data_IF_928702489316
#
_entry.id   IF_928702489316
#
_cell.length_a   1.000
_cell.length_b   1.000
_cell.length_c   1.000
_cell.angle_alpha   90.00
_cell.angle_beta   90.00
_cell.angle_gamma   90.00
#
_symmetry.space_group_name_H-M   'P 1'
#
loop_
_entity.id
_entity.type
_entity.pdbx_description
1 polymer ?
#
# COMPACT_ATOMS: atom_id res chain seq x y z
N UNK A 1 3.16 -18.49 17.25
CA UNK A 1 3.55 -17.23 16.32
C UNK A 1 2.40 -16.77 17.31
N UNK A 2 2.63 -15.44 18.13
CA UNK A 2 1.07 -15.22 18.75
C UNK A 2 0.42 -14.49 17.80
N UNK A 3 -1.21 -14.70 17.90
CA UNK A 3 -1.84 -13.58 16.68
C UNK A 3 -2.27 -12.36 17.56
N UNK A 4 -2.19 -10.88 16.89
CA UNK A 4 -2.49 -9.72 17.28
C UNK A 4 -3.96 -9.67 17.61
N UNK A 5 -4.23 -8.98 18.59
CA UNK A 5 -5.66 -8.86 19.05
C UNK A 5 -5.73 -7.34 19.39
N UNK A 6 -6.74 -6.82 18.39
CA UNK A 6 -7.05 -5.42 18.48
C UNK A 6 -8.97 -4.89 19.24
N UNK A 7 -8.53 -4.62 19.86
CA UNK A 7 -9.30 -3.48 20.93
C UNK A 7 -9.40 -2.10 20.41
N UNK A 8 -10.61 -1.84 20.02
CA UNK A 8 -10.79 -0.20 19.72
C UNK A 8 -11.35 0.66 20.95
N UNK A 9 -11.02 1.50 21.71
CA UNK A 9 -11.85 2.07 22.65
C UNK A 9 -12.93 2.58 22.46
N UNK A 10 -14.40 1.97 23.06
CA UNK A 10 -15.56 2.74 23.35
C UNK A 10 -15.97 1.99 22.24
N UNK A 11 -15.75 0.80 21.56
CA UNK A 11 -16.61 0.13 20.38
C UNK A 11 -16.49 -1.30 21.23
N UNK A 12 -18.07 -2.10 21.53
CA UNK A 12 -18.15 -3.37 22.59
C UNK A 12 -17.86 -4.15 21.18
N UNK A 13 -16.89 -4.77 21.20
CA UNK A 13 -16.53 -5.86 19.93
C UNK A 13 -15.58 -6.74 20.16
N UNK A 14 -15.60 -8.35 19.94
CA UNK A 14 -14.45 -8.87 20.44
C UNK A 14 -13.95 -8.93 19.09
N UNK A 15 -12.61 -9.27 18.80
CA UNK A 15 -11.94 -9.80 17.91
C UNK A 15 -11.93 -11.12 17.55
N UNK A 16 -12.74 -11.18 16.34
CA UNK A 16 -13.17 -12.40 15.57
C UNK A 16 -12.13 -12.21 14.59
N UNK A 17 -11.10 -11.36 13.80
CA UNK A 17 -10.49 -11.28 13.36
C UNK A 17 -10.53 -10.27 12.27
N UNK A 18 -11.42 -9.89 12.48
CA UNK A 18 -12.44 -8.56 10.97
C UNK A 18 -11.65 -7.40 11.34
N UNK A 19 -11.54 -7.56 12.67
CA UNK A 19 -11.00 -6.17 13.81
C UNK A 19 -9.63 -5.73 13.81
N UNK A 20 -8.99 -6.81 13.31
CA UNK A 20 -7.33 -7.54 12.95
C UNK A 20 -6.86 -6.37 11.48
N UNK A 21 -7.84 -7.34 10.50
CA UNK A 21 -8.00 -7.16 9.33
C UNK A 21 -7.77 -5.64 8.86
N UNK A 22 -9.19 -4.81 9.73
CA UNK A 22 -9.45 -4.01 9.58
C UNK A 22 -8.50 -2.80 10.27
N UNK A 23 -7.65 -3.05 11.04
CA UNK A 23 -6.55 -2.36 12.03
C UNK A 23 -5.61 -2.56 10.50
N UNK A 24 -5.09 -3.19 10.18
CA UNK A 24 -3.61 -3.87 9.63
C UNK A 24 -4.26 -3.12 8.13
N UNK A 25 -4.98 -2.96 7.48
CA UNK A 25 -5.19 -2.12 6.06
C UNK A 25 -5.17 -1.41 6.82
N UNK A 26 -5.87 -0.35 7.38
CA UNK A 26 -5.52 1.18 7.94
C UNK A 26 -4.23 1.66 8.80
N UNK A 27 -3.54 0.55 9.14
CA UNK A 27 -1.97 0.71 9.31
C UNK A 27 -1.25 0.44 8.23
N UNK A 28 -1.19 0.17 6.97
CA UNK A 28 -0.34 -0.05 5.91
C UNK A 28 -0.89 0.84 4.72
N UNK A 29 -1.97 1.12 4.94
CA UNK A 29 -2.70 2.34 4.31
C UNK A 29 -1.55 4.02 4.77
N UNK A 30 -1.86 3.99 5.97
CA UNK A 30 -1.08 5.01 6.80
C UNK A 30 0.36 5.51 6.77
N UNK A 31 0.79 4.07 6.98
CA UNK A 31 2.23 3.92 6.80
C UNK A 31 2.41 4.78 5.85
N UNK A 32 2.21 4.15 4.36
CA UNK A 32 2.46 4.78 2.89
C UNK A 32 2.37 6.12 2.84
N UNK A 33 1.20 6.77 3.29
CA UNK A 33 1.24 7.76 3.25
C UNK A 33 1.63 9.16 4.32
N UNK A 34 2.11 8.58 4.92
CA UNK A 34 2.72 9.46 6.32
C UNK A 34 4.47 9.34 5.80
N UNK A 35 5.01 7.46 5.69
CA UNK A 35 6.22 7.77 5.86
C UNK A 35 6.40 6.86 3.96
N UNK A 36 6.47 7.17 3.38
CA UNK A 36 6.27 7.39 2.04
C UNK A 36 6.21 8.12 0.83
N UNK A 37 7.35 8.49 -0.34
CA UNK A 37 6.91 9.65 -0.83
C UNK A 37 7.57 9.06 -2.05
N UNK A 38 6.96 9.80 -3.61
CA UNK A 38 6.79 9.27 -4.84
C UNK A 38 5.56 8.82 -5.53
N UNK A 39 5.58 8.42 -6.60
CA UNK A 39 4.38 8.29 -7.60
C UNK A 39 4.19 6.74 -7.35
N UNK A 40 2.72 6.41 -6.64
CA UNK A 40 2.44 5.47 -6.53
C UNK A 40 2.55 4.37 -7.11
N UNK A 41 2.81 4.65 -8.65
CA UNK A 41 2.14 3.84 -9.74
C UNK A 41 4.05 3.19 -10.15
N UNK A 42 5.17 3.97 -9.76
CA UNK A 42 6.24 3.60 -9.86
C UNK A 42 6.98 3.13 -8.28
N UNK A 43 6.48 3.25 -7.83
CA UNK A 43 6.86 2.97 -6.34
C UNK A 43 6.86 3.99 -5.39
N UNK A 44 7.20 3.88 -4.33
CA UNK A 44 8.23 4.84 -3.19
C UNK A 44 9.62 4.70 -2.45
N UNK A 45 10.02 5.75 -1.99
CA UNK A 45 11.08 5.64 -1.47
C UNK A 45 10.17 5.98 0.70
N UNK A 46 10.87 5.73 1.17
CA UNK A 46 10.87 5.67 2.79
C UNK A 46 11.08 7.30 2.40
N UNK A 47 10.49 8.33 3.05
CA UNK A 47 10.66 9.91 3.40
C UNK A 47 11.93 10.00 4.05
N UNK A 48 12.76 11.35 4.01
CA UNK A 48 13.74 11.38 4.61
C UNK A 48 13.33 12.39 6.17
N UNK A 49 13.08 11.46 7.19
CA UNK A 49 13.27 11.79 8.39
C UNK A 49 13.91 11.96 9.63
N UNK A 50 14.41 12.73 10.21
CA UNK A 50 15.80 11.48 11.48
C UNK A 50 14.44 12.41 12.66
N UNK A 51 13.61 12.88 12.69
CA UNK A 51 12.63 12.97 13.93
C UNK A 51 12.47 11.26 14.29
N UNK A 52 12.00 10.85 13.07
CA UNK A 52 11.15 9.78 13.01
C UNK A 52 11.91 8.60 13.01
N UNK A 53 13.53 8.67 12.17
CA UNK A 53 14.36 7.58 12.58
C UNK A 53 14.48 8.09 14.36
N UNK A 54 14.68 8.69 14.81
CA UNK A 54 14.92 8.93 16.37
C UNK A 54 14.04 8.27 16.96
N UNK A 55 12.83 8.80 17.10
CA UNK A 55 11.54 7.86 17.43
C UNK A 55 11.61 6.33 17.61
N UNK A 56 12.40 5.62 16.50
CA UNK A 56 12.31 4.26 16.26
C UNK A 56 11.14 3.99 15.32
N UNK A 57 10.65 5.22 14.63
CA UNK A 57 9.38 4.84 13.60
C UNK A 57 9.13 4.05 12.64
N UNK A 58 10.59 3.56 11.81
CA UNK A 58 10.97 3.33 11.14
C UNK A 58 10.99 1.90 11.47
N UNK A 59 11.40 1.72 12.67
CA UNK A 59 11.27 -0.07 13.25
C UNK A 59 10.21 -0.34 13.39
N UNK A 60 9.28 0.42 13.99
CA UNK A 60 7.98 -0.07 13.77
C UNK A 60 7.33 -0.15 12.56
N UNK A 61 7.32 0.53 11.34
CA UNK A 61 6.76 0.62 10.51
C UNK A 61 7.42 -1.13 9.47
N UNK A 62 8.62 -1.46 10.19
CA UNK A 62 9.15 -2.90 9.60
C UNK A 62 8.62 -3.99 10.38
N UNK A 63 8.72 -3.69 11.50
CA UNK A 63 7.31 -4.56 12.75
C UNK A 63 5.82 -5.09 12.22
N UNK A 64 5.19 -3.79 12.14
CA UNK A 64 3.95 -3.76 11.27
C UNK A 64 3.77 -4.59 9.90
N UNK A 65 4.60 -4.01 8.66
CA UNK A 65 4.77 -4.75 7.93
C UNK A 65 4.68 -6.33 8.05
N UNK A 66 5.88 -6.87 8.92
CA UNK A 66 6.10 -7.94 9.22
C UNK A 66 4.76 -8.97 9.55
N UNK A 67 3.96 -7.95 10.77
CA UNK A 67 2.67 -8.52 11.15
C UNK A 67 1.50 -8.75 10.13
N UNK A 68 1.78 -7.66 9.18
CA UNK A 68 0.52 -7.81 8.57
C UNK A 68 0.82 -9.11 7.43
N UNK A 69 2.40 -8.94 6.63
CA UNK A 69 2.35 -10.21 5.94
C UNK A 69 2.26 -11.35 6.74
N UNK A 70 2.60 -11.92 7.91
CA UNK A 70 2.73 -13.58 9.02
C UNK A 70 1.36 -13.60 8.97
N UNK A 71 0.35 -12.58 9.38
CA UNK A 71 -0.89 -12.32 10.08
C UNK A 71 -2.53 -12.22 9.05
N UNK A 72 -2.32 -12.11 7.47
CA UNK A 72 -3.21 -11.92 6.13
C UNK A 72 -3.44 -10.91 5.94
N UNK A 73 -3.26 -9.39 7.02
CA UNK A 73 -3.08 -8.17 6.48
C UNK A 73 -2.59 -7.74 5.29
N UNK A 74 -2.55 -6.47 4.80
CA UNK A 74 -2.53 -6.63 3.45
C UNK A 74 -0.67 -6.14 3.18
N UNK A 75 -0.41 -6.80 1.76
CA UNK A 75 0.99 -6.56 1.72
C UNK A 75 1.37 -4.67 1.01
N UNK A 76 2.70 -4.66 1.75
CA UNK A 76 2.99 -3.06 1.35
C UNK A 76 2.73 -2.18 -0.19
N UNK A 77 3.62 -3.39 -1.48
CA UNK A 77 3.18 -3.48 -2.61
C UNK A 77 3.50 -1.82 -3.02
N UNK A 78 3.98 -1.11 -2.46
CA UNK A 78 4.32 0.55 -2.69
C UNK A 78 5.95 0.77 -2.79
N UNK A 79 6.87 0.33 -2.74
CA UNK A 79 7.82 0.23 -2.65
C UNK A 79 8.95 0.33 -4.22
N UNK A 80 9.59 1.15 -3.72
CA UNK A 80 10.90 0.66 -5.43
C UNK A 80 11.66 -0.05 -5.74
N UNK A 81 11.86 -0.24 -6.65
CA UNK A 81 12.80 -1.76 -7.34
C UNK A 81 13.90 -1.70 -6.20
N UNK A 82 14.82 -0.74 -6.23
CA UNK A 82 16.23 -0.29 -5.48
C UNK A 82 15.61 -0.72 -3.66
N UNK A 83 14.95 -0.25 -3.36
CA UNK A 83 14.17 0.21 -1.81
C UNK A 83 14.32 -1.54 -1.52
N UNK A 84 13.54 -2.26 -2.12
CA UNK A 84 12.91 -3.80 -2.25
C UNK A 84 14.66 -4.52 -2.17
N UNK A 85 15.16 -4.29 -3.53
CA UNK A 85 16.71 -4.84 -2.99
C UNK A 85 16.86 -4.63 -1.63
N UNK A 86 17.64 -3.43 -1.50
CA UNK A 86 18.10 -3.22 0.06
C UNK A 86 17.25 -4.01 0.73
N UNK A 87 16.35 -4.12 1.00
CA UNK A 87 15.27 -4.73 2.26
C UNK A 87 15.45 -6.25 2.09
N UNK A 88 16.28 -6.55 1.01
CA UNK A 88 16.70 -7.99 0.68
C UNK A 88 17.98 -8.26 0.86
N UNK A 89 19.14 -7.45 0.47
CA UNK A 89 20.30 -7.61 0.92
C UNK A 89 21.19 -6.38 2.06
N UNK A 90 20.67 -5.70 2.04
CA UNK A 90 21.17 -4.40 3.70
C UNK A 90 21.92 -3.56 2.85
N UNK A 91 22.28 -4.27 1.67
CA UNK A 91 23.63 -3.35 0.56
C UNK A 91 22.94 -2.52 -0.53
N UNK A 92 23.67 -1.35 -0.67
CA UNK A 92 23.07 -0.64 -1.79
C UNK A 92 24.02 -0.66 -3.07
N UNK A 93 23.23 -1.40 -4.25
CA UNK A 93 23.96 -1.22 -5.12
C UNK A 93 23.93 -0.21 -6.19
N UNK A 94 24.70 0.70 -5.90
CA UNK A 94 25.17 2.19 -6.37
C UNK A 94 24.79 2.18 -7.93
N UNK A 95 25.31 1.08 -8.54
CA UNK A 95 25.29 0.87 -10.52
C UNK A 95 24.27 0.94 -10.92
N UNK A 96 23.06 0.32 -10.45
CA UNK A 96 21.37 0.16 -10.63
C UNK A 96 21.09 1.46 -10.36
N UNK A 97 21.46 2.71 -10.06
CA UNK A 97 20.54 4.00 -9.71
C UNK A 97 20.49 4.82 -10.61
N UNK A 98 18.95 5.31 -10.58
CA UNK A 98 18.95 6.03 -11.54
C UNK A 98 18.24 7.55 -11.53
N UNK A 99 18.59 8.81 -12.12
CA UNK A 99 17.28 9.31 -11.58
C UNK A 99 15.83 9.16 -11.34
N UNK A 100 15.63 8.40 -11.79
CA UNK A 100 13.92 8.04 -11.98
C UNK A 100 13.75 7.02 -9.97
N UNK A 101 14.87 6.74 -9.34
CA UNK A 101 14.92 6.13 -8.20
C UNK A 101 14.78 6.87 -7.09
N UNK A 102 15.28 8.67 -7.65
CA UNK A 102 14.87 9.51 -6.72
C UNK A 102 13.29 9.94 -6.34
N UNK A 103 12.94 10.37 -5.29
CA UNK A 103 11.50 10.39 -4.94
C UNK A 103 11.37 11.86 -4.12
N UNK A 104 12.24 12.46 -3.49
CA UNK A 104 12.31 13.37 -2.65
C UNK A 104 12.38 14.81 -3.78
N UNK A 105 11.07 15.34 -3.61
CA UNK A 105 10.99 16.73 -4.49
C UNK A 105 12.19 17.95 -4.78
N UNK A 106 13.06 18.01 -3.87
CA UNK A 106 14.03 18.91 -3.59
C UNK A 106 15.20 18.37 -4.60
N UNK A 107 15.73 17.12 -4.20
CA UNK A 107 16.76 16.39 -5.00
C UNK A 107 16.18 16.08 -6.26
N UNK A 108 15.02 16.09 -7.03
CA UNK A 108 14.26 15.52 -8.33
C UNK A 108 14.05 17.27 -8.50
N UNK A 109 13.91 18.25 -8.10
CA UNK A 109 13.91 19.74 -8.85
C UNK A 109 15.45 20.13 -9.13
N UNK A 110 16.72 19.19 -8.82
CA UNK A 110 17.83 19.92 -8.59
C UNK A 110 18.42 19.47 -10.04
N UNK A 111 17.53 17.83 -10.24
CA UNK A 111 18.06 16.85 -10.86
C UNK A 111 17.65 17.84 -12.65
N UNK A 112 16.34 17.81 -12.38
CA UNK A 112 15.67 18.83 -13.91
C UNK A 112 16.18 20.03 -13.92
N UNK A 113 16.61 21.07 -12.89
CA UNK A 113 17.23 22.04 -13.31
C UNK A 113 18.86 21.89 -13.97
N UNK A 114 19.95 20.56 -13.62
CA UNK A 114 20.87 20.63 -13.81
C UNK A 114 20.53 19.94 -15.31
N UNK A 115 19.81 18.93 -15.58
CA UNK A 115 19.56 18.39 -17.03
C UNK A 115 18.85 19.79 -17.66
N UNK A 116 18.41 21.00 -17.76
CA UNK A 116 18.06 21.81 -18.40
C UNK A 116 19.00 23.16 -18.65
N UNK A 117 19.93 23.09 -17.70
CA UNK A 117 20.85 24.33 -17.76
C UNK A 117 21.64 24.25 -19.08
N UNK A 118 21.56 25.64 -20.27
CA UNK A 118 22.36 25.48 -21.51
C UNK A 118 23.59 25.99 -21.41
N UNK A 119 24.15 26.46 -20.03
CA UNK A 119 25.21 27.70 -19.95
C UNK A 119 25.92 27.40 -18.41
N UNK A 120 27.40 27.79 -18.99
CA UNK A 120 27.63 27.48 -17.46
C UNK A 120 27.89 28.38 -15.89
N UNK A 121 27.10 29.88 -16.53
CA UNK A 121 26.58 30.28 -15.25
C UNK A 121 25.33 30.08 -15.10
N UNK A 122 24.71 29.57 -15.61
CA UNK A 122 23.75 29.22 -15.30
C UNK A 122 24.04 27.52 -14.16
N UNK A 123 24.67 27.31 -14.98
CA UNK A 123 25.49 25.82 -14.00
C UNK A 123 25.87 26.29 -12.56
N UNK A 124 26.35 27.28 -12.62
CA UNK A 124 27.35 27.91 -11.73
C UNK A 124 26.47 28.72 -10.41
N UNK A 125 24.74 28.72 -10.32
CA UNK A 125 24.25 28.78 -9.65
C UNK A 125 23.53 28.31 -8.99
N UNK A 126 24.00 26.55 -9.62
CA UNK A 126 23.98 25.38 -9.15
C UNK A 126 25.00 24.93 -8.09
N UNK A 127 25.87 25.95 -7.71
CA UNK A 127 27.34 24.65 -7.80
C UNK A 127 26.88 24.70 -5.80
N UNK A 128 26.21 25.73 -5.33
CA UNK A 128 26.29 25.51 -4.13
C UNK A 128 25.22 24.05 -3.59
N UNK A 129 24.21 24.11 -4.26
CA UNK A 129 23.86 23.05 -4.06
C UNK A 129 23.92 21.41 -4.53
N UNK A 130 24.73 21.61 -5.70
CA UNK A 130 25.58 20.17 -6.17
C UNK A 130 26.65 19.81 -4.71
N UNK A 131 27.59 20.77 -4.27
CA UNK A 131 28.40 21.03 -3.48
C UNK A 131 27.63 20.09 -2.53
N UNK A 132 26.88 20.32 -1.96
CA UNK A 132 25.62 19.92 -0.86
C UNK A 132 25.62 18.25 -0.99
N UNK A 133 25.06 18.14 -2.35
CA UNK A 133 24.71 16.93 -2.50
C UNK A 133 26.62 15.82 -2.50
N UNK A 134 27.94 16.64 -2.35
CA UNK A 134 29.14 15.63 -2.15
C UNK A 134 29.64 15.86 -3.39
N UNK A 135 29.60 16.84 -4.18
CA UNK A 135 30.01 16.63 -5.76
C UNK A 135 31.06 17.32 -5.62
N UNK A 136 32.00 17.05 -5.50
CA UNK A 136 33.79 17.39 -5.25
C UNK A 136 34.49 17.49 -6.35
N UNK A 137 34.12 17.37 -7.90
CA UNK A 137 34.71 17.75 -8.76
C UNK A 137 34.41 18.53 -9.37
N UNK A 138 35.30 19.65 -10.87
CA UNK A 138 34.94 20.42 -11.32
C UNK A 138 33.55 20.43 -11.86
N UNK A 139 32.52 21.84 -11.40
CA UNK A 139 31.91 21.62 -11.79
C UNK A 139 31.67 22.60 -13.61
N UNK A 140 31.37 21.45 -14.65
CA UNK A 140 31.28 21.99 -16.26
C UNK A 140 29.98 21.94 -16.46
N UNK A 141 29.63 22.13 -17.74
CA UNK A 141 28.44 21.83 -18.78
C UNK A 141 28.32 20.23 -18.76
N UNK A 142 29.71 19.91 -19.69
CA UNK A 142 30.49 18.31 -19.65
C UNK A 142 29.82 17.54 -18.82
N UNK A 143 30.08 17.88 -17.53
CA UNK A 143 29.69 17.19 -16.11
C UNK A 143 28.35 17.07 -15.54
N UNK A 144 27.39 17.28 -16.03
CA UNK A 144 26.04 17.06 -16.16
C UNK A 144 25.83 15.36 -15.66
N UNK A 145 25.41 14.62 -16.43
CA UNK A 145 25.89 13.27 -15.99
C UNK A 145 26.25 13.06 -14.40
N UNK A 146 27.79 13.26 -14.38
CA UNK A 146 28.27 12.91 -13.47
C UNK A 146 27.43 14.23 -11.83
N UNK A 147 27.25 14.93 -12.16
CA UNK A 147 26.62 15.86 -11.21
C UNK A 147 25.26 15.38 -10.40
N UNK A 148 24.40 15.22 -11.89
CA UNK A 148 23.18 14.05 -11.39
C UNK A 148 23.42 13.15 -10.83
N UNK A 149 24.13 12.07 -11.21
CA UNK A 149 24.84 10.74 -10.37
C UNK A 149 25.21 10.77 -8.78
N UNK A 150 25.20 12.25 -8.83
CA UNK A 150 25.99 12.55 -7.05
C UNK A 150 24.82 12.81 -6.78
N UNK A 151 24.17 13.96 -7.22
CA UNK A 151 22.60 14.30 -6.34
C UNK A 151 21.80 12.88 -6.51
N UNK A 152 21.77 11.89 -7.02
CA UNK A 152 20.99 10.28 -6.80
C UNK A 152 21.58 9.70 -5.87
N UNK A 153 23.40 9.59 -5.64
CA UNK A 153 23.62 9.41 -4.61
C UNK A 153 23.27 10.14 -3.23
N UNK A 154 23.81 11.06 -3.56
CA UNK A 154 23.02 11.92 -2.30
C UNK A 154 21.57 11.78 -1.74
N UNK A 155 20.62 11.74 -2.67
CA UNK A 155 19.33 11.28 -2.05
C UNK A 155 19.24 10.09 -1.53
N UNK A 156 19.55 9.29 -2.08
CA UNK A 156 19.54 7.52 -1.93
C UNK A 156 20.57 6.93 -0.37
N UNK A 157 21.60 7.70 -0.66
CA UNK A 157 22.49 6.91 0.53
C UNK A 157 21.74 8.02 2.18
N UNK A 158 21.61 8.97 2.08
CA UNK A 158 20.31 9.86 3.12
C UNK A 158 19.21 8.74 3.93
N UNK A 159 18.78 7.91 2.88
CA UNK A 159 17.97 6.88 3.11
C UNK A 159 18.21 5.07 3.93
N UNK A 160 19.31 5.15 3.61
CA UNK A 160 19.88 3.96 4.13
C UNK A 160 19.85 3.74 5.59
N UNK A 161 19.83 4.93 6.50
CA UNK A 161 19.48 4.78 8.31
C UNK A 161 18.18 4.12 8.18
N UNK A 162 17.32 4.83 7.72
CA UNK A 162 16.02 4.64 7.51
C UNK A 162 15.54 3.19 7.12
N UNK A 163 16.33 2.85 6.29
CA UNK A 163 15.90 0.95 5.74
C UNK A 163 16.79 0.22 6.73
N UNK A 164 17.69 0.44 7.91
CA UNK A 164 18.42 -0.17 8.35
C UNK A 164 17.44 -0.35 9.57
N UNK A 165 16.96 0.84 9.93
CA UNK A 165 16.19 0.42 10.71
C UNK A 165 14.82 -0.12 10.99
N UNK A 166 14.19 -0.38 9.47
CA UNK A 166 13.04 -1.04 9.31
C UNK A 166 13.38 -2.15 9.64
N UNK A 167 14.32 -2.57 8.50
CA UNK A 167 14.84 -4.14 8.30
C UNK A 167 14.68 -4.93 9.84
N UNK A 168 15.60 -3.99 11.25
CA UNK A 168 15.41 -4.65 12.02
C UNK A 168 14.10 -5.05 12.56
N UNK A 169 13.13 -4.28 12.28
CA UNK A 169 11.40 -4.10 12.50
C UNK A 169 11.19 -5.29 12.10
N UNK A 170 11.71 -5.45 10.33
CA UNK A 170 11.12 -6.61 9.65
C UNK A 170 12.07 -8.31 10.43
N UNK A 171 13.14 -8.24 11.45
CA UNK A 171 13.46 -9.37 11.23
C UNK A 171 12.45 -9.70 11.89
N UNK A 172 11.24 -9.07 12.87
CA UNK A 172 9.90 -10.20 13.10
C UNK A 172 9.29 -10.75 12.50
N UNK A 173 9.02 -12.25 13.02
CA UNK A 173 8.84 -13.50 12.01
C UNK A 173 9.72 -14.06 11.25
N UNK A 174 11.08 -13.60 11.61
CA UNK A 174 12.21 -14.10 10.28
C UNK A 174 11.69 -13.52 8.70
N UNK A 175 10.93 -12.56 8.86
CA UNK A 175 11.02 -12.17 7.14
C UNK A 175 12.06 -11.52 6.16
N UNK A 176 12.99 -10.80 7.31
CA UNK A 176 14.11 -10.32 6.39
C UNK A 176 15.22 -11.74 5.76
N UNK A 177 14.94 -13.08 6.65
CA UNK A 177 15.46 -14.12 6.64
C UNK A 177 15.00 -14.87 4.99
N UNK A 178 13.27 -14.60 4.86
CA UNK A 178 12.38 -15.20 4.04
C UNK A 178 12.64 -14.43 2.97
N UNK A 179 12.91 -12.98 2.95
CA UNK A 179 13.20 -12.22 1.37
C UNK A 179 14.30 -12.65 1.27
N UNK A 180 15.47 -12.78 1.78
CA UNK A 180 16.86 -12.89 1.06
C UNK A 180 17.15 -14.43 0.83
N UNK A 181 16.41 -15.43 1.39
CA UNK A 181 16.36 -16.74 0.66
C UNK A 181 15.04 -16.27 -0.50
N UNK A 182 14.06 -16.23 -0.91
CA UNK A 182 13.64 -15.99 -1.58
C UNK A 182 12.83 -14.65 -2.43
N UNK A 183 13.78 -13.94 -2.74
CA UNK A 183 13.48 -12.23 -3.78
C UNK A 183 12.63 -12.33 -4.63
N UNK A 184 12.81 -13.31 -5.16
CA UNK A 184 11.78 -13.13 -6.48
C UNK A 184 10.21 -13.86 -6.39
N UNK A 185 10.03 -14.38 -5.66
CA UNK A 185 8.79 -14.91 -4.59
C UNK A 185 7.98 -13.95 -3.41
N UNK A 186 8.64 -13.11 -3.14
CA UNK A 186 8.42 -11.85 -2.07
C UNK A 186 8.28 -10.56 -3.15
N UNK A 187 8.83 -10.48 -4.07
CA UNK A 187 9.01 -9.09 -5.05
C UNK A 187 7.55 -8.56 -4.90
N UNK A 188 6.49 -9.19 -5.48
CA UNK A 188 5.05 -8.79 -5.45
C UNK A 188 4.64 -8.17 -4.22
N UNK A 189 5.09 -8.85 -3.00
CA UNK A 189 4.43 -8.25 -1.99
C UNK A 189 4.83 -6.56 -1.80
N UNK A 190 5.89 -6.41 -2.28
CA UNK A 190 6.72 -5.09 -2.07
C UNK A 190 6.64 -4.05 -2.82
N UNK A 191 6.54 -4.26 -4.18
CA UNK A 191 6.71 -3.60 -5.32
C UNK A 191 5.55 -3.62 -5.98
N UNK A 192 4.85 -2.44 -6.65
CA UNK A 192 3.84 -1.98 -7.19
C UNK A 192 3.54 -3.26 -8.22
N UNK A 193 2.54 -3.12 -9.02
CA UNK A 193 2.40 -3.71 -10.29
C UNK A 193 1.47 -5.40 -10.30
N UNK A 194 1.98 -5.83 -9.53
CA UNK A 194 1.48 -7.41 -9.19
C UNK A 194 0.36 -8.13 -8.42
N UNK A 195 0.32 -6.67 -7.98
CA UNK A 195 -1.10 -7.42 -6.84
C UNK A 195 -2.09 -7.36 -7.67
N UNK A 196 -2.49 -8.76 -7.80
CA UNK A 196 -4.37 -8.66 -8.18
C UNK A 196 -5.27 -8.07 -6.98
N UNK A 197 -5.61 -6.85 -7.69
CA UNK A 197 -6.70 -6.08 -6.91
C UNK A 197 -7.87 -6.78 -7.26
N UNK A 198 -8.89 -6.46 -6.10
CA UNK A 198 -10.11 -7.68 -5.82
C UNK A 198 -10.83 -6.53 -6.67
N UNK A 199 -11.67 -7.24 -7.75
CA UNK A 199 -12.54 -7.32 -9.10
C UNK A 199 -13.94 -7.91 -8.88
N UNK A 200 -14.82 -7.27 -9.42
CA UNK A 200 -16.08 -7.32 -9.20
C UNK A 200 -16.43 -8.80 -9.19
N UNK A 201 -15.98 -9.65 -10.43
CA UNK A 201 -15.91 -11.35 -9.99
C UNK A 201 -15.77 -11.90 -8.80
N UNK A 202 -14.38 -11.25 -8.08
CA UNK A 202 -13.97 -12.28 -6.91
C UNK A 202 -14.57 -11.89 -5.79
N UNK A 203 -15.31 -10.89 -5.53
CA UNK A 203 -16.56 -10.15 -4.41
C UNK A 203 -17.42 -11.29 -4.90
N UNK A 204 -18.18 -11.28 -6.32
CA UNK A 204 -19.66 -12.51 -6.37
C UNK A 204 -19.08 -13.53 -6.40
N UNK A 205 -18.35 -14.33 -6.66
CA UNK A 205 -17.79 -15.92 -6.65
C UNK A 205 -17.55 -15.98 -5.02
N UNK A 206 -17.14 -15.48 -4.40
CA UNK A 206 -16.81 -15.45 -2.89
C UNK A 206 -18.60 -15.21 -2.23
N UNK A 207 -18.85 -14.97 -2.48
CA UNK A 207 -20.40 -14.09 -2.26
C UNK A 207 -21.48 -15.77 -1.73
N UNK A 208 -21.75 -15.74 -0.79
CA UNK A 208 -22.76 -16.52 -0.22
C UNK A 208 -23.87 -16.55 0.40
N UNK A 209 -25.13 -15.68 -0.77
CA UNK A 209 -26.57 -15.88 -0.27
C UNK A 209 -27.48 -16.83 0.36
N UNK A 210 -27.79 -16.49 1.59
CA UNK A 210 -28.63 -17.47 2.02
C UNK A 210 -29.94 -17.24 2.07
N UNK A 211 -30.25 -17.56 0.50
CA UNK A 211 -31.58 -17.45 0.04
C UNK A 211 -33.09 -17.77 0.90
N UNK A 212 -33.77 -17.08 1.03
CA UNK A 212 -35.17 -17.78 1.67
C UNK A 212 -35.66 -18.69 0.41
N UNK A 213 -37.01 -19.43 0.81
CA UNK A 213 -36.92 -20.83 0.42
C UNK A 213 -37.75 -20.63 -0.83
N UNK A 214 -37.58 -21.48 -2.06
CA UNK A 214 -37.32 -21.59 -3.37
C UNK A 214 -39.00 -21.19 -4.10
N UNK A 215 -38.94 -19.97 -4.90
CA UNK A 215 -40.57 -19.52 -5.47
C UNK A 215 -41.06 -18.64 -4.64
N UNK A 216 -40.79 -18.66 -3.41
CA UNK A 216 -41.59 -17.07 -2.63
C UNK A 216 -41.20 -15.84 -2.64
N UNK A 217 -41.88 -14.82 -2.86
CA UNK A 217 -41.61 -13.66 -3.08
C UNK A 217 -40.30 -13.01 -2.40
N UNK A 218 -40.13 -13.36 -1.65
CA UNK A 218 -38.53 -13.19 -0.75
C UNK A 218 -37.31 -13.42 -1.45
N UNK A 219 -37.26 -14.64 -1.79
CA UNK A 219 -36.42 -14.79 -2.54
C UNK A 219 -35.84 -14.26 -3.61
N UNK A 220 -37.32 -13.96 -4.27
CA UNK A 220 -37.06 -13.38 -6.15
C UNK A 220 -36.43 -11.97 -5.32
N UNK A 221 -36.76 -11.04 -4.30
CA UNK A 221 -36.53 -9.90 -4.11
C UNK A 221 -35.00 -9.87 -3.67
N UNK A 222 -33.91 -11.06 -3.07
CA UNK A 222 -32.94 -10.97 -2.58
C UNK A 222 -31.99 -11.37 -3.99
N UNK A 223 -32.99 -12.39 -4.74
CA UNK A 223 -32.03 -12.03 -5.81
C UNK A 223 -31.45 -10.88 -6.38
N UNK A 224 -32.38 -9.91 -6.86
CA UNK A 224 -32.51 -8.59 -7.13
C UNK A 224 -31.36 -7.88 -6.67
N UNK A 225 -31.25 -8.05 -5.16
CA UNK A 225 -30.52 -7.35 -4.14
C UNK A 225 -29.12 -8.25 -4.67
N UNK A 226 -28.66 -9.22 -5.11
CA UNK A 226 -27.80 -9.62 -5.11
C UNK A 226 -27.32 -9.56 -6.29
N UNK A 227 -28.19 -9.31 -7.51
CA UNK A 227 -27.89 -8.52 -9.01
C UNK A 227 -27.31 -7.16 -9.14
N UNK A 228 -28.38 -6.35 -8.24
CA UNK A 228 -28.22 -5.00 -7.78
C UNK A 228 -26.67 -4.83 -7.44
N UNK A 229 -26.15 -5.71 -6.49
CA UNK A 229 -24.74 -5.58 -5.63
C UNK A 229 -23.58 -5.88 -6.72
N UNK A 230 -23.93 -7.00 -7.87
CA UNK A 230 -23.37 -7.37 -8.92
C UNK A 230 -23.13 -6.37 -9.97
N UNK A 231 -24.37 -5.58 -10.34
CA UNK A 231 -23.93 -4.35 -11.16
C UNK A 231 -23.62 -3.20 -10.67
N UNK A 232 -23.27 -2.89 -9.47
CA UNK A 232 -22.74 -1.85 -8.65
C UNK A 232 -21.52 -1.89 -8.89
N UNK A 233 -20.96 -3.35 -8.57
CA UNK A 233 -19.61 -3.66 -8.51
C UNK A 233 -18.91 -3.24 -9.73
N UNK A 234 -19.34 -3.93 -10.83
CA UNK A 234 -18.93 -3.75 -12.02
C UNK A 234 -19.03 -2.35 -12.46
N UNK A 235 -20.50 -1.34 -12.40
CA UNK A 235 -19.81 -0.08 -12.31
C UNK A 235 -18.59 0.58 -11.77
N UNK A 236 -18.38 0.25 -10.67
CA UNK A 236 -17.41 0.85 -9.86
C UNK A 236 -15.87 0.39 -11.10
N UNK A 237 -16.04 -0.95 -11.06
CA UNK A 237 -14.93 -1.13 -11.47
C UNK A 237 -14.32 -0.60 -12.81
N UNK A 238 -15.61 -0.36 -14.11
CA UNK A 238 -15.84 0.85 -14.84
C UNK A 238 -15.42 1.76 -14.73
N UNK A 239 -15.72 2.45 -13.84
CA UNK A 239 -14.84 3.80 -13.41
C UNK A 239 -13.63 4.14 -13.03
N UNK A 240 -12.77 3.29 -12.46
CA UNK A 240 -11.79 2.99 -12.03
C UNK A 240 -10.79 2.77 -12.63
N UNK A 241 -10.86 1.85 -13.83
CA UNK A 241 -10.03 1.92 -14.97
C UNK A 241 -10.11 3.41 -16.03
N UNK A 242 -10.70 3.84 -15.84
CA UNK A 242 -11.12 5.21 -16.96
C UNK A 242 -10.28 6.32 -15.84
N UNK A 243 -10.02 6.26 -14.46
CA UNK A 243 -9.12 7.53 -13.90
C UNK A 243 -7.47 6.59 -13.84
N UNK A 244 -7.30 5.63 -13.44
CA UNK A 244 -6.33 5.25 -13.62
C UNK A 244 -5.14 4.86 -14.69
N UNK A 245 -5.81 5.08 -15.98
CA UNK A 245 -5.47 6.30 -17.16
C UNK A 245 -4.90 7.59 -17.23
N UNK A 246 -5.86 8.13 -16.55
CA UNK A 246 -5.24 10.01 -16.44
C UNK A 246 -4.42 10.28 -15.36
N UNK A 247 -3.52 10.88 -15.24
CA UNK A 247 -2.79 11.37 -14.06
C UNK A 247 -3.56 12.09 -13.07
N UNK A 248 -4.01 11.83 -12.29
CA UNK A 248 -4.75 12.84 -11.37
C UNK A 248 -4.95 12.10 -10.83
N UNK A 249 -4.70 13.43 -9.55
CA UNK A 249 -4.69 13.12 -7.90
C UNK A 249 -6.10 12.83 -7.19
N UNK A 250 -5.43 11.90 -6.52
CA UNK A 250 -6.64 11.68 -5.49
C UNK A 250 -7.52 12.44 -5.62
N UNK A 251 -8.63 11.58 -6.34
CA UNK A 251 -10.47 11.23 -6.33
C UNK A 251 -10.67 10.43 -5.20
N UNK A 252 -11.01 10.77 -4.52
CA UNK A 252 -12.02 9.94 -3.38
C UNK A 252 -12.75 9.35 -4.29
N UNK A 253 -12.72 8.38 -4.89
CA UNK A 253 -13.71 7.67 -5.59
C UNK A 253 -13.97 6.14 -4.83
N UNK A 254 -15.17 5.67 -4.90
CA UNK A 254 -15.29 4.60 -4.32
C UNK A 254 -14.97 3.37 -5.60
N UNK A 255 -14.24 2.57 -4.90
CA UNK A 255 -13.60 1.07 -6.22
C UNK A 255 -14.02 -0.18 -5.04
N UNK A 256 -13.99 -1.14 -5.86
CA UNK A 256 -14.50 -2.58 -5.40
C UNK A 256 -13.41 -2.90 -4.40
N UNK A 257 -12.26 -2.29 -4.09
CA UNK A 257 -11.72 -2.59 -2.80
C UNK A 257 -12.40 -2.08 -1.93
N UNK A 258 -12.82 -0.82 -1.95
CA UNK A 258 -13.73 -0.39 -0.73
C UNK A 258 -15.08 -1.42 -0.05
N UNK A 259 -15.70 -1.71 -1.27
CA UNK A 259 -17.05 -2.14 -1.19
C UNK A 259 -16.55 -3.66 -0.18
N UNK A 260 -15.14 -4.14 -0.69
CA UNK A 260 -15.12 -5.69 0.10
C UNK A 260 -13.93 -5.08 1.12
N UNK A 261 -13.72 -4.32 1.41
CA UNK A 261 -13.45 -3.45 3.09
C UNK A 261 -14.86 -3.79 3.70
N UNK A 262 -15.72 -2.87 3.34
CA UNK A 262 -17.16 -2.95 3.96
C UNK A 262 -17.80 -3.73 4.37
N UNK A 263 -18.07 -5.06 3.49
CA UNK A 263 -18.44 -6.17 3.79
C UNK A 263 -17.33 -7.18 4.79
N UNK A 264 -15.94 -7.16 4.74
CA UNK A 264 -15.02 -7.94 5.20
C UNK A 264 -13.93 -7.58 6.32
N UNK A 265 -13.63 -6.26 6.07
CA UNK A 265 -12.99 -5.31 6.88
C UNK A 265 -11.55 -5.55 6.13
N UNK A 266 -11.06 -6.09 5.06
CA UNK A 266 -9.83 -6.09 4.50
C UNK A 266 -10.37 -5.60 2.76
N UNK A 267 -9.62 -4.97 2.42
CA UNK A 267 -9.27 -4.16 1.07
C UNK A 267 -8.85 -5.01 -0.37
N UNK A 268 -8.73 -6.24 0.10
CA UNK A 268 -7.19 -6.82 -0.69
C UNK A 268 -7.81 -8.22 -1.10
N UNK A 269 -7.62 -8.94 -2.00
CA UNK A 269 -7.39 -10.73 -2.09
C UNK A 269 -6.78 -11.52 -0.75
N UNK A 270 -7.01 -12.43 -0.13
CA UNK A 270 -6.22 -12.99 1.36
C UNK A 270 -5.12 -13.51 0.55
N UNK A 271 -4.26 -13.33 1.09
CA UNK A 271 -2.46 -13.20 0.77
C UNK A 271 -1.89 -14.95 0.86
N UNK A 272 -2.69 -15.08 1.90
CA UNK A 272 -1.99 -16.83 2.55
C UNK A 272 -3.32 -17.61 2.37
N UNK A 273 -2.81 -19.00 1.79
CA UNK A 273 -3.42 -20.00 1.01
C UNK A 273 -4.49 -20.47 1.74
N UNK A 274 -4.39 -20.56 3.00
CA UNK A 274 -5.62 -21.17 4.02
C UNK A 274 -6.74 -20.41 3.77
N UNK A 275 -6.19 -19.12 3.95
CA UNK A 275 -7.25 -17.80 4.02
C UNK A 275 -7.78 -17.72 2.34
N UNK A 276 -7.69 -17.86 1.86
CA UNK A 276 -7.74 -17.47 0.41
C UNK A 276 -8.49 -19.03 0.04
N UNK A 277 -8.57 -20.25 0.25
CA UNK A 277 -9.35 -21.04 0.34
C UNK A 277 -10.51 -20.99 0.63
N UNK A 278 -10.44 -21.09 2.39
CA UNK A 278 -11.72 -20.76 3.14
C UNK A 278 -12.95 -19.24 2.83
N UNK A 279 -11.80 -18.44 2.17
CA UNK A 279 -12.87 -16.48 2.20
C UNK A 279 -13.99 -17.04 1.44
N UNK A 280 -14.83 -16.15 2.29
CA UNK A 280 -16.39 -16.39 2.08
C UNK A 280 -16.82 -15.20 2.39
N UNK A 281 -18.04 -14.68 1.82
CA UNK A 281 -18.69 -13.32 2.25
C UNK A 281 -20.29 -14.06 2.38
N UNK A 282 -20.30 -14.10 3.49
CA UNK A 282 -22.22 -14.94 3.66
C UNK A 282 -22.89 -13.59 4.19
N UNK A 283 -24.31 -13.85 2.92
CA UNK A 283 -25.08 -12.88 2.89
C UNK A 283 -26.48 -13.25 3.62
N UNK A 284 -26.81 -12.50 4.60
CA UNK A 284 -28.14 -12.43 4.89
C UNK A 284 -29.32 -11.28 4.57
N UNK A 285 -30.53 -12.15 4.76
CA UNK A 285 -31.79 -11.39 4.15
C UNK A 285 -32.49 -11.47 5.60
N UNK A 286 -32.21 -9.84 6.56
CA UNK A 286 -33.28 -9.64 7.18
C UNK A 286 -34.42 -8.56 6.49
N UNK A 287 -35.52 -9.74 6.53
CA UNK A 287 -36.58 -9.55 5.96
C UNK A 287 -37.55 -8.57 7.32
N UNK A 288 -36.85 -8.33 8.64
CA UNK A 288 -38.05 -8.43 9.79
C UNK A 288 -37.37 -7.12 10.24
N UNK A 289 -35.82 -6.22 10.04
CA UNK A 289 -35.06 -4.98 10.13
C UNK A 289 -36.08 -4.40 10.94
N UNK A 290 -37.30 -4.23 10.34
CA UNK A 290 -38.02 -2.79 10.86
C UNK A 290 -39.08 -2.93 11.64
N UNK A 291 -39.65 -4.11 11.81
CA UNK A 291 -40.10 -4.74 13.03
C UNK A 291 -39.68 -4.74 14.55
N UNK A 292 -38.63 -5.04 14.14
CA UNK A 292 -37.21 -4.87 15.72
C UNK A 292 -36.67 -3.65 16.03
N UNK A 293 -36.22 -3.16 15.14
CA UNK A 293 -35.02 -1.88 15.30
C UNK A 293 -36.34 -0.43 14.46
N UNK A 294 -37.14 0.20 14.27
CA UNK A 294 -38.13 0.51 13.76
C UNK A 294 -37.82 1.46 12.56
N UNK A 295 -38.05 2.41 12.23
CA UNK A 295 -37.40 2.63 11.06
C UNK A 295 -35.93 3.42 11.01
N UNK A 296 -35.34 2.72 10.56
CA UNK A 296 -34.00 2.85 9.98
C UNK A 296 -33.57 2.97 8.39
N UNK A 297 -32.13 3.88 8.16
CA UNK A 297 -31.50 3.87 6.97
C UNK A 297 -30.33 2.70 6.64
N UNK A 298 -29.69 2.02 7.63
CA UNK A 298 -29.03 1.00 7.61
C UNK A 298 -29.24 -0.05 8.63
N UNK A 299 -29.45 -1.05 8.20
CA UNK A 299 -29.83 -2.87 8.47
C UNK A 299 -28.80 -3.16 9.46
N UNK A 300 -28.00 -2.66 10.00
CA UNK A 300 -26.77 -2.97 10.86
C UNK A 300 -26.96 -3.96 11.43
N UNK A 301 -26.96 -5.23 11.46
CA UNK A 301 -26.81 -6.11 12.70
C UNK A 301 -25.62 -6.72 12.48
N UNK A 302 -24.90 -6.36 12.88
CA UNK A 302 -23.19 -7.09 13.44
C UNK A 302 -23.06 -7.22 14.54
N UNK A 303 -23.95 -8.19 14.59
CA UNK A 303 -23.17 -8.92 16.40
C UNK A 303 -21.93 -9.85 16.20
N UNK A 304 -21.25 -8.49 16.99
CA UNK A 304 -20.07 -8.50 17.34
C UNK A 304 -19.63 -9.40 18.49
#
# INVERSE_FOLDING_TARGET
>A
MSALKVVYIGEAGVDTGALKKKFLTDMISGIENRFFEGPGSQGKNPKYSLTDLDDENFRTVGEIIAVSLAQGGPAPAFFKEWCYRFLCTGEVDFSYLSKEDVADQESSLLISSVEDVADAQSLMLLADKVINCGYTSQIKLDSKENIIHAIVLHSTTRLITMFQQMRKGMELYGLVNQMAANPEACHTLFVPGKIIKPDADFIMMNCQPHFSETGNSRERTERKIINFMQDFCQELEISGEEEDSAAVEESHSIGVQHVLQWLTGQSHIPILPDEKRHFKITCMFDHDCRERLGDHSICDHTQL
#
